data_IF_604372064562
#
_entry.id   IF_604372064562
#
_cell.length_a   1.000
_cell.length_b   1.000
_cell.length_c   1.000
_cell.angle_alpha   90.00
_cell.angle_beta   90.00
_cell.angle_gamma   90.00
#
_symmetry.space_group_name_H-M   'P 1'
#
loop_
_entity.id
_entity.type
_entity.pdbx_description
1 polymer ?
#
# COMPACT_ATOMS: atom_id res chain seq x y z
N UNK A 1 -9.59 17.39 33.66
CA UNK A 1 -7.93 17.51 33.25
C UNK A 1 -7.34 16.41 33.01
N UNK A 2 -7.85 15.08 33.49
CA UNK A 2 -7.20 13.92 33.62
C UNK A 2 -8.22 13.24 31.88
N UNK A 3 -9.26 13.30 32.22
CA UNK A 3 -10.02 12.86 30.37
C UNK A 3 -9.34 13.42 29.43
N UNK A 4 -8.85 14.78 29.54
CA UNK A 4 -8.09 14.72 28.09
C UNK A 4 -6.50 14.30 28.27
N UNK A 5 -5.45 14.14 29.27
CA UNK A 5 -4.54 13.69 29.47
C UNK A 5 -4.48 12.02 28.83
N UNK A 6 -5.68 11.40 29.38
CA UNK A 6 -5.83 10.20 28.69
C UNK A 6 -6.37 10.05 26.91
N UNK A 7 -7.16 10.75 26.67
CA UNK A 7 -7.37 10.99 25.46
C UNK A 7 -6.09 11.52 24.44
N UNK A 8 -4.99 12.22 24.99
CA UNK A 8 -3.79 12.63 24.53
C UNK A 8 -2.87 11.59 24.80
N UNK A 9 -2.95 10.69 25.43
CA UNK A 9 -2.14 9.36 26.14
C UNK A 9 -2.30 8.65 25.12
N UNK A 10 -3.88 8.24 24.62
CA UNK A 10 -4.42 7.08 24.09
C UNK A 10 -4.02 7.73 22.16
N UNK A 11 -4.13 8.60 22.14
CA UNK A 11 -4.10 8.90 20.85
C UNK A 11 -2.07 9.04 20.34
N UNK A 12 -1.54 9.63 21.23
CA UNK A 12 0.00 9.24 20.75
C UNK A 12 0.65 7.63 20.86
N UNK A 13 -0.50 7.06 21.93
CA UNK A 13 -0.14 5.40 21.54
C UNK A 13 -0.30 5.03 19.90
N UNK A 14 -1.85 5.14 19.75
CA UNK A 14 -2.10 4.66 18.33
C UNK A 14 -1.67 5.44 17.06
N UNK A 15 -1.21 6.79 17.75
CA UNK A 15 -0.23 7.21 16.25
C UNK A 15 1.03 6.40 16.06
N UNK A 16 1.75 5.97 17.49
CA UNK A 16 2.65 5.66 17.66
C UNK A 16 2.51 3.87 16.55
N UNK A 17 1.38 3.11 16.79
CA UNK A 17 0.90 1.65 16.43
C UNK A 17 0.98 2.07 14.85
N UNK A 18 0.21 2.69 14.53
CA UNK A 18 0.05 3.16 13.11
C UNK A 18 1.61 3.41 12.39
N UNK A 19 2.64 3.80 12.92
CA UNK A 19 3.96 4.28 12.32
C UNK A 19 4.34 2.84 12.26
N UNK A 20 4.26 2.21 13.53
CA UNK A 20 5.42 0.46 13.30
C UNK A 20 4.68 -0.27 12.18
N UNK A 21 3.12 -0.03 12.02
CA UNK A 21 2.47 -0.86 11.06
C UNK A 21 2.85 -0.53 9.48
N UNK A 22 3.00 0.90 9.58
CA UNK A 22 3.22 1.73 7.94
C UNK A 22 4.66 0.93 7.82
N UNK A 23 5.63 0.72 8.74
CA UNK A 23 6.85 0.20 8.38
C UNK A 23 7.10 -1.03 7.91
N UNK A 24 6.33 -1.87 8.77
CA UNK A 24 5.84 -3.63 8.22
C UNK A 24 5.52 -3.82 7.24
N UNK A 25 4.07 -2.70 6.68
CA UNK A 25 3.56 -2.49 5.04
C UNK A 25 4.67 -1.92 3.86
N UNK A 26 5.94 -1.21 4.70
CA UNK A 26 6.27 -0.94 3.51
C UNK A 26 7.63 -2.00 2.93
N UNK A 27 8.32 -2.87 4.12
CA UNK A 27 8.88 -4.36 3.99
C UNK A 27 8.12 -5.18 3.34
N UNK A 28 6.78 -5.13 3.43
CA UNK A 28 5.83 -6.53 2.57
C UNK A 28 5.68 -5.89 1.02
N UNK A 29 5.51 -4.09 0.66
CA UNK A 29 5.33 -4.20 -0.47
C UNK A 29 6.94 -4.32 -1.13
N UNK A 30 7.88 -4.10 -0.47
CA UNK A 30 9.16 -4.29 -0.94
C UNK A 30 9.48 -6.07 -1.33
N UNK A 31 8.99 -6.71 -0.62
CA UNK A 31 9.13 -8.09 -0.81
C UNK A 31 8.09 -8.41 -2.04
N UNK A 32 6.87 -7.91 -1.89
CA UNK A 32 6.02 -8.01 -3.04
C UNK A 32 6.41 -7.83 -4.68
N UNK A 33 7.00 -6.38 -4.42
CA UNK A 33 8.23 -6.08 -5.72
C UNK A 33 8.80 -6.68 -5.78
N UNK A 34 9.87 -7.06 -4.79
CA UNK A 34 10.91 -8.04 -5.50
C UNK A 34 10.48 -9.42 -6.38
N UNK A 35 9.55 -10.12 -5.69
CA UNK A 35 8.97 -11.11 -5.93
C UNK A 35 8.00 -11.08 -7.68
N UNK A 36 7.64 -9.87 -8.06
CA UNK A 36 6.90 -9.53 -9.45
C UNK A 36 8.27 -9.11 -10.12
N UNK A 37 9.24 -8.64 -9.85
CA UNK A 37 10.47 -8.37 -10.46
C UNK A 37 10.74 -9.81 -10.93
N UNK A 38 10.85 -11.06 -9.90
CA UNK A 38 11.74 -12.39 -10.45
C UNK A 38 11.05 -13.18 -11.27
N UNK A 39 9.09 -13.10 -10.83
CA UNK A 39 8.66 -14.24 -11.43
C UNK A 39 8.76 -13.41 -12.88
N UNK A 40 8.43 -12.01 -13.38
CA UNK A 40 8.68 -11.26 -14.71
C UNK A 40 9.64 -11.85 -15.41
N UNK A 41 10.81 -11.89 -14.33
CA UNK A 41 12.10 -12.49 -15.51
C UNK A 41 12.01 -13.75 -15.85
N UNK A 42 11.65 -14.50 -15.06
CA UNK A 42 11.25 -16.36 -15.10
C UNK A 42 10.31 -16.24 -16.58
N UNK A 43 9.06 -15.53 -16.42
CA UNK A 43 8.22 -15.71 -17.08
C UNK A 43 8.79 -14.94 -18.86
N UNK A 44 9.40 -14.02 -19.10
CA UNK A 44 10.01 -13.26 -20.05
C UNK A 44 11.39 -14.17 -20.47
N UNK A 45 12.01 -14.98 -20.00
CA UNK A 45 13.24 -16.08 -20.48
C UNK A 45 12.56 -17.33 -20.75
N UNK A 46 11.44 -17.72 -20.70
CA UNK A 46 11.11 -18.73 -20.92
C UNK A 46 9.55 -18.62 -22.07
N UNK A 47 8.91 -17.56 -21.81
CA UNK A 47 7.62 -17.51 -22.66
C UNK A 47 8.09 -16.59 -24.07
N UNK A 48 9.21 -16.22 -24.03
CA UNK A 48 9.59 -15.33 -24.87
C UNK A 48 8.89 -13.67 -24.83
N UNK A 49 9.01 -12.48 -25.75
CA UNK A 49 8.78 -11.63 -25.97
C UNK A 49 7.37 -11.03 -26.20
N UNK A 50 6.66 -11.88 -26.57
CA UNK A 50 5.05 -12.11 -26.19
C UNK A 50 4.48 -11.63 -25.61
N UNK A 51 5.14 -11.79 -24.45
CA UNK A 51 4.06 -11.33 -23.33
C UNK A 51 4.09 -10.32 -22.49
N UNK A 52 5.02 -9.25 -23.21
CA UNK A 52 4.92 -7.58 -23.14
C UNK A 52 3.71 -7.01 -23.39
N UNK A 53 2.81 -7.40 -24.38
CA UNK A 53 1.86 -6.88 -24.46
C UNK A 53 0.41 -6.81 -22.86
N UNK A 54 0.98 -8.30 -22.39
CA UNK A 54 -0.35 -8.24 -21.00
C UNK A 54 0.44 -7.28 -19.86
N UNK A 55 1.63 -7.61 -20.09
CA UNK A 55 2.48 -6.73 -18.52
C UNK A 55 2.16 -5.08 -18.68
N UNK A 56 1.56 -4.85 -19.63
CA UNK A 56 1.71 -3.13 -19.88
C UNK A 56 0.72 -2.72 -18.69
N UNK A 57 -0.41 -3.62 -18.18
CA UNK A 57 -1.17 -3.04 -16.83
C UNK A 57 -0.57 -3.60 -15.90
N UNK A 58 0.05 -4.44 -15.95
CA UNK A 58 1.31 -4.78 -14.72
C UNK A 58 2.39 -3.85 -13.90
N UNK A 59 2.74 -3.28 -15.45
CA UNK A 59 3.80 -2.69 -15.48
C UNK A 59 3.61 -1.25 -14.59
N UNK A 60 2.45 -0.73 -14.70
CA UNK A 60 1.58 0.35 -14.53
C UNK A 60 0.84 0.29 -13.29
N UNK A 61 0.65 -1.22 -12.75
CA UNK A 61 0.37 -1.19 -11.66
C UNK A 61 1.78 -1.31 -10.47
N UNK A 62 2.76 -2.03 -10.68
CA UNK A 62 4.20 -1.58 -10.02
C UNK A 62 4.44 -0.53 -9.99
N UNK A 63 4.28 0.14 -11.11
CA UNK A 63 4.52 2.06 -10.67
C UNK A 63 4.13 2.43 -10.05
N UNK A 64 2.97 2.30 -9.64
CA UNK A 64 1.91 3.16 -8.96
C UNK A 64 2.19 2.14 -7.45
N UNK A 65 2.57 1.23 -7.04
CA UNK A 65 2.66 0.68 -6.02
C UNK A 65 4.27 0.86 -5.62
N UNK A 66 5.15 1.48 -6.93
CA UNK A 66 6.65 1.86 -6.26
C UNK A 66 6.39 3.53 -5.48
N UNK A 67 5.62 4.08 -6.02
CA UNK A 67 5.15 5.52 -5.84
C UNK A 67 4.31 5.46 -4.42
N UNK A 68 3.80 4.58 -4.59
CA UNK A 68 2.45 3.90 -2.91
C UNK A 68 3.49 4.31 -1.51
N UNK A 69 4.43 2.86 -2.14
CA UNK A 69 5.80 2.74 -1.09
C UNK A 69 6.10 3.72 -0.94
N UNK A 70 7.42 4.63 -1.99
CA UNK A 70 7.90 5.71 -1.31
C UNK A 70 6.80 6.83 -0.85
N UNK A 71 5.57 6.96 -0.74
CA UNK A 71 4.83 8.08 -0.36
C UNK A 71 4.31 7.75 1.24
N UNK A 72 4.00 6.30 1.24
CA UNK A 72 4.27 5.96 2.58
C UNK A 72 5.88 5.72 3.67
N UNK A 73 6.84 5.86 2.99
CA UNK A 73 8.25 6.15 3.60
C UNK A 73 8.22 7.78 4.06
N UNK A 74 7.46 8.85 3.33
CA UNK A 74 7.51 10.21 3.35
C UNK A 74 6.56 10.62 4.93
N UNK A 75 4.89 9.83 4.48
CA UNK A 75 4.08 9.50 5.40
C UNK A 75 4.81 9.10 7.21
N UNK A 76 5.67 8.22 6.95
CA UNK A 76 6.77 7.85 8.65
C UNK A 76 7.68 8.91 8.51
N UNK A 77 8.04 9.72 7.58
CA UNK A 77 9.35 10.42 8.10
C UNK A 77 9.26 11.85 7.55
N UNK A 78 8.30 12.46 7.21
CA UNK A 78 7.88 13.98 7.50
C UNK A 78 6.82 13.94 8.45
N UNK A 79 7.05 15.56 8.88
CA UNK A 79 6.16 15.70 10.34
C UNK A 79 4.65 15.45 9.23
N UNK A 80 3.61 15.47 10.26
CA UNK A 80 2.18 15.52 9.80
C UNK A 80 1.62 15.97 8.91
N UNK A 81 1.56 15.67 7.65
CA UNK A 81 0.53 17.23 6.63
C UNK A 81 -0.53 16.52 6.39
N UNK A 82 -1.87 17.25 6.32
CA UNK A 82 -3.14 16.42 5.72
C UNK A 82 -2.98 16.56 4.17
N UNK A 83 -2.28 17.23 3.44
CA UNK A 83 -1.77 17.03 1.37
C UNK A 83 -1.38 15.66 1.50
N UNK A 84 -0.77 15.44 2.17
CA UNK A 84 0.44 13.96 1.88
C UNK A 84 -0.22 13.01 2.33
N UNK A 85 -1.32 12.66 3.45
CA UNK A 85 -1.93 11.52 3.34
C UNK A 85 -3.34 11.66 2.80
N UNK A 86 -3.74 12.75 2.02
CA UNK A 86 -5.02 12.54 1.32
C UNK A 86 -4.19 12.18 -0.58
N UNK A 87 -3.09 12.16 -0.61
CA UNK A 87 -1.81 11.89 -2.00
C UNK A 87 -1.62 10.50 -1.45
N UNK A 88 -1.44 10.04 -0.46
CA UNK A 88 -1.47 8.72 -0.32
C UNK A 88 -2.43 7.96 -0.18
N UNK A 89 -3.36 8.29 0.27
CA UNK A 89 -4.95 7.87 -0.12
C UNK A 89 -5.25 7.78 -1.16
N UNK A 90 -5.13 8.64 -2.10
CA UNK A 90 -5.13 8.29 -3.73
C UNK A 90 -4.44 7.30 -4.20
N UNK A 91 -2.88 7.43 -3.94
CA UNK A 91 -2.03 6.63 -4.50
C UNK A 91 -2.39 5.34 -4.29
N UNK A 92 -2.64 4.90 -3.12
CA UNK A 92 -3.30 3.53 -2.40
C UNK A 92 -4.16 3.09 -2.93
N UNK A 93 -5.09 3.74 -3.25
CA UNK A 93 -6.72 2.94 -4.49
C UNK A 93 -6.34 2.95 -5.82
N UNK A 94 -5.61 3.76 -6.55
CA UNK A 94 -5.11 3.77 -7.59
C UNK A 94 -4.39 2.52 -7.84
N UNK A 95 -3.41 2.37 -6.83
CA UNK A 95 -2.56 1.09 -7.00
C UNK A 95 -3.45 -0.53 -6.72
N UNK A 96 -4.20 -0.35 -5.89
CA UNK A 96 -5.21 -1.33 -5.35
C UNK A 96 -6.29 -1.56 -6.51
N UNK A 97 -6.83 -1.08 -7.21
CA UNK A 97 -7.18 -1.02 -8.38
C UNK A 97 -6.55 -1.79 -9.78
N UNK A 98 -5.65 -1.17 -10.15
CA UNK A 98 -4.60 -1.84 -11.10
C UNK A 98 -3.72 -2.69 -10.67
N UNK A 99 -3.76 -3.09 -9.44
CA UNK A 99 -2.99 -4.28 -8.99
C UNK A 99 -4.45 -5.59 -8.64
N UNK A 100 -5.15 -5.40 -8.52
CA UNK A 100 -6.53 -6.07 -9.15
C UNK A 100 -6.72 -6.67 -10.51
N UNK A 101 -6.81 -5.63 -11.27
CA UNK A 101 -6.95 -5.84 -12.63
C UNK A 101 -6.04 -6.76 -12.95
N UNK A 102 -4.71 -6.12 -12.82
CA UNK A 102 -3.28 -7.08 -12.83
C UNK A 102 -3.60 -8.47 -12.48
N UNK A 103 -4.01 -8.80 -10.89
CA UNK A 103 -4.22 -10.07 -10.28
C UNK A 103 -5.21 -10.83 -11.49
N UNK A 104 -6.48 -10.04 -11.93
CA UNK A 104 -7.70 -10.98 -12.86
C UNK A 104 -6.92 -11.20 -13.63
N UNK A 105 -6.21 -10.61 -14.66
CA UNK A 105 -5.83 -10.94 -15.37
C UNK A 105 -4.68 -11.93 -15.43
N UNK A 106 -3.90 -12.34 -14.08
CA UNK A 106 -2.80 -13.49 -14.23
C UNK A 106 -3.52 -14.49 -13.92
N UNK A 107 -4.44 -14.21 -12.90
CA UNK A 107 -5.49 -15.83 -12.57
C UNK A 107 -6.08 -16.43 -13.37
N UNK A 108 -6.41 -15.99 -14.56
CA UNK A 108 -6.88 -16.58 -15.72
C UNK A 108 -5.40 -17.51 -16.17
N UNK A 109 -4.52 -17.20 -16.05
CA UNK A 109 -3.22 -17.97 -16.53
C UNK A 109 -3.17 -19.03 -15.83
N UNK A 110 -3.07 -19.03 -14.26
CA UNK A 110 -3.21 -19.88 -13.18
C UNK A 110 -4.29 -20.51 -13.55
N UNK A 111 -5.26 -20.40 -13.97
CA UNK A 111 -6.47 -21.07 -14.10
C UNK A 111 -6.38 -22.29 -15.30
N UNK A 112 -5.38 -21.51 -16.36
CA UNK A 112 -5.52 -22.49 -17.69
C UNK A 112 -4.06 -23.67 -17.44
N UNK A 113 -3.14 -23.12 -16.49
CA UNK A 113 -2.25 -23.97 -15.83
C UNK A 113 -2.70 -25.15 -14.92
N UNK A 114 -3.72 -24.66 -14.05
CA UNK A 114 -3.85 -26.13 -13.24
C UNK A 114 -5.62 -26.60 -13.77
N UNK A 115 -5.73 -26.30 -14.64
CA UNK A 115 -6.52 -26.91 -15.89
C UNK A 115 -5.94 -27.73 -16.84
N UNK A 116 -4.55 -27.40 -16.91
CA UNK A 116 -3.36 -28.52 -17.99
C UNK A 116 -3.85 -28.09 -19.21
N UNK A 117 -4.63 -26.82 -19.97
CA UNK A 117 -5.09 -25.90 -20.93
C UNK A 117 -3.64 -25.06 -21.40
N UNK A 118 -2.88 -24.99 -20.33
CA UNK A 118 -1.35 -24.02 -20.91
C UNK A 118 -0.63 -24.09 -21.86
N UNK A 119 -0.06 -23.44 -22.66
CA UNK A 119 0.55 -23.80 -23.97
C UNK A 119 2.21 -24.98 -23.14
N UNK A 120 2.83 -25.43 -23.85
CA UNK A 120 4.08 -26.32 -22.77
C UNK A 120 5.14 -25.25 -22.73
N UNK A 121 5.13 -23.93 -23.53
CA UNK A 121 6.10 -22.81 -23.03
C UNK A 121 5.44 -22.32 -21.84
N UNK A 122 4.16 -22.26 -21.16
CA UNK A 122 4.07 -21.49 -20.40
C UNK A 122 4.43 -21.64 -18.98
N UNK A 123 5.07 -21.14 -18.28
CA UNK A 123 5.91 -21.17 -16.76
C UNK A 123 4.54 -21.03 -15.65
N UNK A 124 3.83 -22.32 -15.66
CA UNK A 124 2.79 -21.90 -14.48
C UNK A 124 3.53 -21.39 -13.18
N UNK A 125 4.88 -22.25 -12.74
CA UNK A 125 5.11 -21.82 -11.31
C UNK A 125 5.34 -20.00 -11.12
N UNK A 126 6.00 -19.47 -12.28
CA UNK A 126 5.96 -18.37 -12.14
C UNK A 126 5.17 -17.16 -12.07
N UNK A 127 3.56 -17.68 -12.94
CA UNK A 127 2.52 -17.29 -12.85
C UNK A 127 1.61 -17.55 -11.65
N UNK A 128 1.95 -18.62 -11.10
CA UNK A 128 1.39 -18.61 -9.03
C UNK A 128 2.37 -17.27 -8.39
N UNK A 129 3.26 -17.20 -8.60
CA UNK A 129 4.75 -16.74 -7.81
C UNK A 129 4.07 -14.96 -7.97
N UNK A 130 3.84 -14.50 -8.91
CA UNK A 130 3.08 -13.45 -9.35
C UNK A 130 1.73 -13.24 -8.50
N UNK A 131 0.94 -14.03 -8.91
CA UNK A 131 -0.14 -14.20 -7.92
C UNK A 131 -0.13 -13.88 -6.78
N UNK A 132 0.72 -14.53 -6.34
CA UNK A 132 1.12 -14.29 -4.54
C UNK A 132 1.18 -12.96 -3.88
N UNK A 133 2.29 -12.38 -5.00
CA UNK A 133 3.00 -11.18 -5.15
C UNK A 133 1.58 -9.97 -5.21
N UNK A 134 -0.09 -10.08 -5.93
CA UNK A 134 -0.09 -9.61 -6.35
C UNK A 134 -1.22 -9.48 -5.41
N UNK A 135 -1.64 -10.51 -4.67
CA UNK A 135 -2.32 -10.60 -3.24
C UNK A 135 -1.38 -10.06 -2.34
N UNK A 136 -0.49 -10.26 -2.39
CA UNK A 136 0.50 -9.51 -1.30
C UNK A 136 0.07 -8.02 -1.06
N UNK A 137 0.75 -7.53 -2.18
CA UNK A 137 0.27 -5.74 -2.80
C UNK A 137 -1.16 -5.52 -3.01
N UNK A 138 -2.13 -6.16 -3.28
CA UNK A 138 -3.51 -5.56 -2.58
C UNK A 138 -3.65 -5.42 -0.83
N UNK A 139 -3.22 -6.65 -0.46
CA UNK A 139 -3.36 -6.60 1.02
C UNK A 139 -3.01 -5.32 1.60
N UNK A 140 -1.33 -4.74 1.17
CA UNK A 140 -0.67 -4.09 1.72
C UNK A 140 -1.60 -2.31 1.45
N UNK A 141 -2.17 -2.56 -0.20
CA UNK A 141 -2.68 -1.47 -0.55
C UNK A 141 -4.27 -0.90 0.52
N UNK A 142 -4.81 -1.91 0.80
CA UNK A 142 -6.09 -1.91 1.63
C UNK A 142 -5.43 -1.65 2.93
N UNK A 143 -4.28 -2.04 3.12
CA UNK A 143 -4.00 -1.43 4.43
C UNK A 143 -3.49 0.15 4.55
N UNK A 144 -2.89 0.64 4.03
CA UNK A 144 -2.35 1.58 3.36
C UNK A 144 -3.60 2.51 3.42
N UNK A 145 -4.41 2.29 2.74
CA UNK A 145 -5.95 3.23 2.73
C UNK A 145 -6.44 3.40 4.27
N UNK A 146 -6.69 1.98 4.90
CA UNK A 146 -7.35 2.18 6.50
C UNK A 146 -6.27 2.63 7.30
N UNK A 147 -5.25 2.37 7.37
CA UNK A 147 -4.44 3.28 8.23
C UNK A 147 -4.34 4.95 7.98
N UNK A 148 -4.28 4.86 6.33
CA UNK A 148 -4.36 6.50 6.21
C UNK A 148 -5.59 7.20 6.53
N UNK A 149 -6.48 6.70 6.13
CA UNK A 149 -8.04 6.75 6.97
C UNK A 149 -7.68 7.12 8.52
N UNK A 150 -7.57 6.89 8.98
CA UNK A 150 -7.16 7.00 10.48
C UNK A 150 -6.30 7.61 11.24
N UNK A 151 -5.35 7.96 10.34
CA UNK A 151 -4.51 9.30 10.44
C UNK A 151 -4.96 10.70 9.43
N UNK A 152 -5.85 10.70 8.75
CA UNK A 152 -6.27 11.81 8.82
C UNK A 152 -7.54 11.94 9.47
N UNK A 153 -9.11 10.74 10.44
CA UNK A 153 -9.37 11.01 11.28
C UNK A 153 -8.48 12.00 12.48
N UNK A 154 -7.89 11.12 12.92
CA UNK A 154 -7.04 11.86 14.21
C UNK A 154 -6.25 12.73 14.02
N UNK A 155 -5.80 13.40 12.66
CA UNK A 155 -5.12 14.85 12.66
C UNK A 155 -6.16 16.09 12.68
N UNK A 156 -7.62 15.59 12.23
CA UNK A 156 -9.03 16.71 11.74
C UNK A 156 -9.03 16.49 13.50
N UNK A 157 -9.24 15.62 14.21
CA UNK A 157 -9.88 15.82 15.59
C UNK A 157 -8.55 16.50 16.75
N UNK A 158 -7.57 16.22 16.58
CA UNK A 158 -6.75 17.25 17.04
C UNK A 158 -6.67 18.68 16.87
N UNK A 159 -6.71 18.85 15.26
CA UNK A 159 -6.75 20.34 15.10
C UNK A 159 -8.34 20.94 15.72
N UNK A 160 -8.95 20.30 15.84
CA UNK A 160 -10.52 20.89 16.27
C UNK A 160 -10.53 21.05 17.93
N UNK A 161 -9.75 20.06 19.04
CA UNK A 161 -9.46 19.96 20.09
C UNK A 161 -8.36 21.40 20.40
N UNK A 162 -7.79 21.72 19.41
CA UNK A 162 -6.60 22.56 19.64
C UNK A 162 -7.36 23.67 18.91
N UNK A 163 -8.04 24.12 18.13
CA UNK A 163 -8.83 25.17 17.96
C UNK A 163 -10.01 25.59 19.20
N UNK A 164 -10.27 24.52 19.88
CA UNK A 164 -11.45 24.64 21.35
C UNK A 164 -10.39 25.27 22.35
N UNK A 165 -9.20 24.10 22.60
CA UNK A 165 -7.95 25.01 23.61
C UNK A 165 -7.96 26.12 23.10
N UNK A 166 -7.57 26.86 21.69
CA UNK A 166 -6.21 27.82 21.54
C UNK A 166 -8.02 29.09 21.95
N UNK A 167 -9.32 29.06 22.07
CA UNK A 167 -10.25 29.84 22.41
C UNK A 167 -10.61 29.89 24.10
N UNK A 168 -9.93 28.95 24.71
CA UNK A 168 -10.34 29.00 26.28
C UNK A 168 -8.84 29.22 27.16
N UNK A 169 -7.60 29.06 26.33
CA UNK A 169 -6.57 29.89 27.37
C UNK A 169 -5.38 29.34 27.28
N UNK A 170 -4.21 30.41 26.73
CA UNK A 170 -3.10 30.89 26.61
C UNK A 170 -2.16 29.23 26.07
N UNK A 171 -1.57 29.57 25.00
CA UNK A 171 -0.80 28.43 24.23
C UNK A 171 0.02 27.56 25.02
N UNK A 172 -0.29 26.02 25.17
CA UNK A 172 0.92 25.21 24.58
C UNK A 172 0.85 24.51 23.63
N UNK A 173 1.88 24.94 22.32
CA UNK A 173 1.74 23.74 21.40
C UNK A 173 2.72 23.08 22.06
N UNK A 174 2.23 21.57 21.87
CA UNK A 174 2.71 20.21 22.43
C UNK A 174 3.56 19.92 20.69
N UNK A 175 4.43 19.21 20.82
CA UNK A 175 5.25 18.40 19.88
C UNK A 175 5.02 17.55 18.94
#
# INVERSE_FOLDING_TARGET
>A
MQAVLQQIHQANVKALLLSRINLFVIVFNCVAMFMLLVTWSVSISKEGGGVLKRYVACIFAFILLAIATFVSVLVCRLQPQLPLYYAHEIISILALVLTAISMGMNDVVVDLCNTKQALGSTQCGAHTGELVAEVMACLAMGFNYASTQQRIVNFIDKGILDGIKGRTGGMTQLP
#
